data_IF_016817116516
#
_entry.id   IF_016817116516
#
_cell.length_a   1.000
_cell.length_b   1.000
_cell.length_c   1.000
_cell.angle_alpha   90.00
_cell.angle_beta   90.00
_cell.angle_gamma   90.00
#
_symmetry.space_group_name_H-M   'P 1'
#
loop_
_entity.id
_entity.type
_entity.pdbx_description
1 polymer ?
#
# COMPACT_ATOMS: atom_id res chain seq x y z
N UNK A 1 -7.35 6.63 13.87
CA UNK A 1 -6.37 6.44 14.89
C UNK A 1 -6.61 6.08 16.29
N UNK A 2 -7.43 6.83 16.83
CA UNK A 2 -8.43 6.53 18.00
C UNK A 2 -9.16 5.55 17.88
N UNK A 3 -9.80 5.34 17.45
CA UNK A 3 -11.08 4.42 17.04
C UNK A 3 -10.43 3.09 16.58
N UNK A 4 -9.45 2.85 15.91
CA UNK A 4 -8.04 1.81 15.68
C UNK A 4 -7.49 0.97 17.50
N UNK A 5 -7.05 2.03 18.05
CA UNK A 5 -6.66 2.32 19.00
C UNK A 5 -7.84 1.68 20.44
N UNK A 6 -8.63 2.46 20.10
CA UNK A 6 -9.78 1.98 21.48
C UNK A 6 -10.04 -0.12 20.82
N UNK A 7 -10.08 -0.26 19.73
CA UNK A 7 -10.64 -1.48 19.55
C UNK A 7 -9.71 -2.54 19.14
N UNK A 8 -8.36 -2.30 19.57
CA UNK A 8 -7.20 -3.48 19.66
C UNK A 8 -6.02 -2.84 18.52
N UNK A 9 -5.16 -1.94 18.99
CA UNK A 9 -3.85 -2.02 18.40
C UNK A 9 -3.07 -3.30 19.26
N UNK A 10 -2.80 -3.83 18.46
CA UNK A 10 -1.67 -4.82 18.68
C UNK A 10 -0.28 -5.02 19.40
N UNK A 11 0.08 -3.54 19.59
CA UNK A 11 1.20 -2.88 20.14
C UNK A 11 0.84 -1.78 21.88
N UNK A 12 2.06 -1.72 22.28
CA UNK A 12 2.04 -0.76 23.23
C UNK A 12 1.93 0.57 22.39
N UNK A 13 0.71 1.23 22.39
CA UNK A 13 0.38 2.60 22.39
C UNK A 13 0.96 3.54 23.39
N UNK A 14 1.68 4.78 23.02
CA UNK A 14 2.30 5.88 23.29
C UNK A 14 1.34 6.15 24.36
N UNK A 15 0.82 6.81 25.77
CA UNK A 15 0.17 7.30 26.60
C UNK A 15 -0.48 8.60 25.79
N UNK A 16 0.93 9.37 25.26
CA UNK A 16 0.15 10.86 24.29
C UNK A 16 -1.29 10.49 23.64
N UNK A 17 -1.92 8.90 23.25
CA UNK A 17 -2.67 9.10 22.06
C UNK A 17 -3.98 8.34 23.22
N UNK A 18 -3.45 7.60 24.36
CA UNK A 18 -4.62 7.24 25.08
C UNK A 18 -5.15 8.48 25.72
N UNK A 19 -4.44 8.95 26.96
CA UNK A 19 -4.88 9.86 27.92
C UNK A 19 -4.61 11.60 27.11
N UNK A 20 -4.93 11.88 26.15
CA UNK A 20 -5.50 12.97 25.77
C UNK A 20 -3.91 14.17 25.96
N UNK A 21 -2.89 13.51 25.55
CA UNK A 21 -1.70 14.33 25.74
C UNK A 21 -1.97 15.34 24.15
N UNK A 22 -0.18 16.60 24.48
CA UNK A 22 -0.49 17.31 23.91
C UNK A 22 -0.52 17.45 22.30
N UNK A 23 -0.61 18.04 21.74
CA UNK A 23 -0.10 18.12 20.12
C UNK A 23 0.84 17.80 20.16
N UNK A 24 2.02 18.73 20.39
CA UNK A 24 3.35 18.34 20.15
C UNK A 24 3.75 17.22 20.96
N UNK A 25 3.50 16.42 21.84
CA UNK A 25 3.52 14.63 22.30
C UNK A 25 3.28 14.29 21.55
N UNK A 26 1.88 13.92 20.55
CA UNK A 26 1.38 13.58 19.56
C UNK A 26 2.65 13.41 18.55
N UNK A 27 2.34 14.53 18.04
CA UNK A 27 3.45 14.77 16.91
C UNK A 27 4.68 13.89 17.24
N UNK A 28 5.49 13.79 18.29
CA UNK A 28 6.94 13.24 18.67
C UNK A 28 6.44 11.84 18.38
N UNK A 29 5.19 11.79 18.68
CA UNK A 29 4.54 9.50 18.91
C UNK A 29 4.12 9.22 17.27
N UNK A 30 3.95 10.22 16.20
CA UNK A 30 3.27 10.04 15.17
C UNK A 30 4.25 8.76 14.51
N UNK A 31 3.20 8.14 14.23
CA UNK A 31 3.68 6.37 13.31
C UNK A 31 3.91 5.56 14.46
N UNK A 32 3.87 5.43 15.66
CA UNK A 32 4.17 4.62 16.61
C UNK A 32 4.13 3.49 17.15
N UNK A 33 2.64 3.50 16.41
CA UNK A 33 1.71 2.57 17.13
C UNK A 33 1.71 1.45 15.64
N UNK A 34 1.42 0.62 16.50
CA UNK A 34 1.10 -1.11 15.52
C UNK A 34 -0.51 -1.40 15.92
N UNK A 35 -0.68 -1.41 15.02
CA UNK A 35 -2.79 -1.59 14.50
C UNK A 35 -3.05 -2.65 13.80
N UNK A 36 -4.11 -3.59 14.25
CA UNK A 36 -4.51 -4.76 13.21
C UNK A 36 -5.21 -4.09 12.07
N UNK A 37 -4.60 -4.57 11.04
CA UNK A 37 -5.04 -4.28 9.70
C UNK A 37 -6.82 -4.07 9.27
N UNK A 38 -6.98 -5.32 9.48
CA UNK A 38 -8.28 -5.68 9.18
C UNK A 38 -9.39 -5.42 10.13
N UNK A 39 -9.13 -4.56 11.66
CA UNK A 39 -9.70 -4.18 12.05
C UNK A 39 -9.81 -2.50 11.40
N UNK A 40 -8.84 -1.87 11.18
CA UNK A 40 -8.67 -0.92 11.07
C UNK A 40 -9.13 -0.42 9.84
N UNK A 41 -9.46 -1.44 8.35
CA UNK A 41 -10.02 -1.39 7.13
C UNK A 41 -11.64 -1.27 7.57
N UNK A 42 -12.09 -2.28 8.06
CA UNK A 42 -13.36 -2.16 9.04
C UNK A 42 -14.10 -0.79 9.38
N UNK A 43 -13.34 -0.33 10.46
CA UNK A 43 -13.44 1.05 10.75
C UNK A 43 -13.91 1.72 10.17
N UNK A 44 -12.59 1.77 9.04
CA UNK A 44 -12.58 2.88 7.37
C UNK A 44 -13.77 2.70 6.52
N UNK A 45 -13.83 1.35 6.36
CA UNK A 45 -15.37 1.11 5.48
C UNK A 45 -16.66 1.76 6.65
N UNK A 46 -16.66 1.85 7.85
CA UNK A 46 -17.49 2.07 8.33
C UNK A 46 -17.99 3.36 8.15
N UNK A 47 -16.47 4.21 8.74
CA UNK A 47 -16.98 5.50 8.36
C UNK A 47 -17.20 6.46 7.16
N UNK A 48 -16.49 5.59 6.15
CA UNK A 48 -17.39 5.89 4.58
C UNK A 48 -18.50 5.88 4.67
N UNK A 49 -19.38 4.98 5.11
CA UNK A 49 -21.04 4.38 5.14
C UNK A 49 -21.63 5.27 5.84
N UNK A 50 -20.99 5.61 6.69
CA UNK A 50 -21.66 6.90 7.26
C UNK A 50 -21.60 8.11 6.78
N UNK A 51 -20.32 8.40 6.22
CA UNK A 51 -20.42 9.82 5.58
C UNK A 51 -21.18 9.39 4.10
N UNK A 52 -21.89 8.61 3.93
CA UNK A 52 -22.60 8.49 2.84
C UNK A 52 -21.90 8.19 1.32
N UNK A 53 -20.50 7.16 1.52
CA UNK A 53 -19.75 7.26 0.20
C UNK A 53 -20.41 5.16 0.14
N UNK A 54 -20.28 5.46 -1.18
CA UNK A 54 -20.81 4.27 -2.18
C UNK A 54 -19.32 3.28 -2.10
N UNK A 55 -18.95 2.41 -1.65
CA UNK A 55 -17.77 1.45 -1.48
C UNK A 55 -17.93 0.37 -2.69
N UNK A 56 -17.55 0.27 -3.77
CA UNK A 56 -17.61 -0.69 -4.88
C UNK A 56 -15.95 -1.59 -4.72
N UNK A 57 -16.49 -2.76 -3.82
CA UNK A 57 -15.32 -4.10 -3.54
C UNK A 57 -14.78 -4.68 -4.76
N UNK A 58 -13.60 -5.45 -4.96
CA UNK A 58 -13.45 -6.44 -5.80
C UNK A 58 -13.71 -5.59 -7.40
N UNK A 59 -13.35 -4.41 -7.43
CA UNK A 59 -13.25 -3.75 -8.60
C UNK A 59 -11.68 -3.07 -8.95
N UNK A 60 -11.31 -3.10 -10.08
CA UNK A 60 -10.27 -2.77 -10.06
C UNK A 60 -10.22 -1.55 -11.62
N UNK A 61 -9.62 -0.38 -11.45
CA UNK A 61 -9.83 0.74 -12.41
C UNK A 61 -8.76 0.52 -13.51
N UNK A 62 -8.63 -0.45 -14.69
CA UNK A 62 -8.20 -0.51 -15.48
C UNK A 62 -7.63 0.89 -16.73
N UNK A 63 -8.70 1.60 -16.93
CA UNK A 63 -7.75 2.31 -18.00
C UNK A 63 -8.64 3.67 -17.55
N UNK A 64 -8.55 5.03 -18.28
CA UNK A 64 -9.53 5.94 -18.42
C UNK A 64 -9.84 6.82 -20.00
N UNK A 65 -10.98 7.43 -19.99
CA UNK A 65 -11.07 8.08 -21.17
C UNK A 65 -11.25 9.67 -20.86
N UNK A 66 -10.17 10.30 -21.68
CA UNK A 66 -9.49 11.61 -21.06
C UNK A 66 -10.33 12.78 -22.78
N UNK A 67 -11.03 13.65 -22.55
CA UNK A 67 -11.36 14.81 -23.05
C UNK A 67 -11.03 16.10 -22.87
N UNK A 68 -10.46 16.66 -23.80
CA UNK A 68 -10.30 18.47 -23.17
C UNK A 68 -9.25 18.44 -21.61
N UNK A 69 -8.22 17.23 -22.01
CA UNK A 69 -7.54 17.05 -20.34
C UNK A 69 -8.39 16.75 -19.30
N UNK A 70 -9.47 16.41 -19.35
CA UNK A 70 -10.30 15.89 -18.14
C UNK A 70 -10.63 14.58 -18.27
N UNK A 71 -10.90 13.70 -16.88
CA UNK A 71 -11.54 12.28 -17.16
C UNK A 71 -12.87 12.31 -17.41
N UNK A 72 -13.42 11.81 -18.30
CA UNK A 72 -14.81 11.39 -18.40
C UNK A 72 -15.32 10.41 -18.38
N UNK A 73 -14.37 9.31 -18.33
CA UNK A 73 -14.83 7.84 -17.68
C UNK A 73 -13.59 7.47 -17.12
N UNK A 74 -13.56 6.30 -16.28
CA UNK A 74 -12.94 5.63 -15.30
C UNK A 74 -13.47 4.42 -15.80
N UNK A 75 -12.63 3.27 -16.24
CA UNK A 75 -12.77 2.02 -16.53
C UNK A 75 -12.72 0.96 -15.80
N UNK A 76 -13.65 0.50 -15.27
CA UNK A 76 -13.02 -0.44 -14.34
C UNK A 76 -13.75 -1.62 -14.72
N UNK A 77 -12.44 -3.26 -13.96
CA UNK A 77 -13.28 -4.66 -14.51
C UNK A 77 -13.77 -4.85 -13.07
N UNK A 78 -14.85 -5.95 -13.33
CA UNK A 78 -15.86 -6.02 -11.84
C UNK A 78 -16.05 -7.38 -11.82
N UNK A 79 -16.20 -8.51 -11.26
CA UNK A 79 -16.95 -10.08 -11.01
C UNK A 79 -18.16 -9.67 -12.13
N UNK A 80 -18.44 -8.30 -12.52
CA UNK A 80 -19.99 -8.54 -13.83
C UNK A 80 -19.26 -8.15 -14.91
N UNK A 81 -18.03 -7.76 -15.01
CA UNK A 81 -17.66 -7.44 -16.35
C UNK A 81 -16.97 -5.90 -16.45
N UNK A 82 -16.84 -5.55 -17.74
CA UNK A 82 -16.48 -4.30 -17.96
C UNK A 82 -17.24 -3.20 -17.72
N UNK A 83 -17.44 -2.07 -17.29
CA UNK A 83 -18.23 -0.76 -17.05
C UNK A 83 -17.41 0.10 -16.81
N UNK A 84 -18.15 1.37 -16.65
CA UNK A 84 -17.42 2.66 -16.96
C UNK A 84 -18.26 3.74 -16.02
N UNK A 85 -17.27 4.72 -15.00
CA UNK A 85 -17.95 5.91 -14.22
C UNK A 85 -17.88 6.82 -14.62
N UNK A 86 -18.70 7.60 -15.19
CA UNK A 86 -18.21 9.33 -15.21
C UNK A 86 -18.37 9.79 -13.69
N UNK A 87 -16.78 10.18 -13.72
CA UNK A 87 -16.81 10.99 -12.68
C UNK A 87 -17.01 12.34 -12.88
N UNK A 88 -17.20 13.56 -11.50
CA UNK A 88 -16.98 14.80 -11.83
C UNK A 88 -15.51 15.18 -11.27
N UNK A 89 -15.11 14.16 -10.33
CA UNK A 89 -13.58 14.49 -10.16
C UNK A 89 -12.79 12.59 -10.10
N UNK A 90 -11.93 12.89 -9.67
CA UNK A 90 -11.32 11.63 -9.40
C UNK A 90 -10.01 11.82 -8.71
N UNK A 91 -9.74 11.03 -7.37
CA UNK A 91 -8.45 10.69 -6.59
C UNK A 91 -7.99 9.75 -6.86
N UNK A 92 -6.76 9.45 -7.38
CA UNK A 92 -5.93 8.44 -7.56
C UNK A 92 -5.09 8.11 -5.67
N UNK A 93 -5.88 6.77 -5.53
CA UNK A 93 -5.22 6.23 -4.38
C UNK A 93 -4.68 5.04 -4.94
N UNK A 94 -4.45 4.99 -5.64
CA UNK A 94 -3.70 3.22 -6.47
C UNK A 94 -2.66 2.73 -5.83
N UNK A 95 -1.79 3.75 -5.25
CA UNK A 95 -0.27 3.75 -4.69
C UNK A 95 0.65 3.70 -5.91
N UNK A 96 0.32 3.51 -6.96
CA UNK A 96 1.37 3.51 -8.09
C UNK A 96 1.09 4.60 -9.31
N UNK A 97 -0.04 5.14 -8.65
CA UNK A 97 -0.58 6.44 -9.47
C UNK A 97 -0.89 6.26 -10.53
N UNK A 98 -1.70 4.91 -10.85
CA UNK A 98 -2.00 4.04 -12.15
C UNK A 98 -2.76 5.01 -12.66
N UNK A 99 -3.73 5.69 -12.55
CA UNK A 99 -4.93 6.67 -13.24
C UNK A 99 -4.02 7.51 -13.64
N UNK A 100 -3.21 7.97 -13.03
CA UNK A 100 -2.38 9.23 -13.37
C UNK A 100 -1.58 9.06 -14.58
N UNK A 101 -1.02 7.63 -14.27
CA UNK A 101 -0.39 7.48 -15.57
C UNK A 101 -0.78 6.80 -17.23
N UNK A 102 -2.36 6.55 -16.95
CA UNK A 102 -3.37 6.40 -18.18
C UNK A 102 -3.71 7.61 -18.44
N UNK A 103 -3.72 8.54 -18.05
CA UNK A 103 -3.94 10.03 -18.55
C UNK A 103 -2.84 10.11 -19.39
N UNK A 104 -1.98 10.03 -19.17
CA UNK A 104 -0.84 10.28 -20.18
C UNK A 104 -0.16 11.98 -19.39
N UNK A 105 -0.69 11.68 -18.15
CA UNK A 105 0.12 12.89 -17.07
C UNK A 105 1.52 12.40 -17.16
N UNK A 106 2.61 13.18 -17.04
CA UNK A 106 3.80 13.82 -17.03
C UNK A 106 4.36 12.72 -15.73
N UNK A 107 4.46 11.74 -15.47
CA UNK A 107 5.23 11.23 -13.80
C UNK A 107 6.24 10.58 -14.01
N UNK A 108 6.45 10.70 -12.78
CA UNK A 108 7.98 10.04 -12.35
C UNK A 108 8.52 8.35 -12.15
N UNK A 109 8.71 7.94 -12.87
CA UNK A 109 8.90 6.35 -12.70
C UNK A 109 10.69 6.32 -11.83
N UNK A 110 10.05 5.56 -10.59
CA UNK A 110 11.13 5.72 -9.52
C UNK A 110 12.38 4.62 -10.93
N UNK A 111 13.72 5.72 -10.28
CA UNK A 111 14.96 5.15 -10.98
C UNK A 111 15.97 4.47 -10.21
N UNK A 112 16.68 3.99 -10.45
CA UNK A 112 16.17 2.23 -11.36
C UNK A 112 16.12 1.61 -9.78
N UNK A 113 15.81 0.29 -10.03
CA UNK A 113 15.51 -0.48 -9.04
C UNK A 113 14.43 -0.48 -8.05
N UNK A 114 13.36 -0.85 -8.25
CA UNK A 114 12.37 -1.31 -7.05
C UNK A 114 12.63 -3.01 -6.62
N UNK A 115 12.54 -2.59 -5.23
CA UNK A 115 13.15 -3.41 -4.23
C UNK A 115 11.05 -4.04 -3.90
N UNK A 116 11.05 -5.60 -4.26
CA UNK A 116 10.10 -6.30 -3.34
C UNK A 116 10.80 -6.86 -2.62
N UNK A 117 9.53 -6.68 -1.12
CA UNK A 117 10.16 -7.61 -0.28
C UNK A 117 8.87 -8.62 -0.13
N UNK A 118 8.82 -9.54 0.54
CA UNK A 118 8.00 -11.01 0.92
C UNK A 118 8.49 -11.00 2.19
N UNK A 119 6.99 -11.07 3.14
CA UNK A 119 7.49 -11.33 4.53
C UNK A 119 5.79 -11.70 4.85
N UNK A 120 6.62 -13.10 5.71
CA UNK A 120 5.46 -13.51 6.72
C UNK A 120 5.34 -13.63 8.24
N UNK A 121 4.29 -13.98 8.75
CA UNK A 121 4.14 -14.18 10.21
C UNK A 121 4.17 -15.51 10.64
N UNK A 122 4.94 -15.69 11.83
CA UNK A 122 5.19 -17.17 12.41
C UNK A 122 4.97 -16.81 13.38
N UNK A 123 3.95 -18.17 13.91
CA UNK A 123 3.88 -18.27 15.29
C UNK A 123 5.35 -19.06 16.06
N UNK A 124 5.78 -18.54 17.27
CA UNK A 124 6.71 -18.72 17.96
C UNK A 124 6.76 -19.02 19.31
N UNK A 125 6.44 -20.06 20.09
CA UNK A 125 5.91 -20.23 21.46
C UNK A 125 4.61 -19.35 22.29
N UNK A 126 4.47 -18.23 22.41
CA UNK A 126 3.72 -17.51 23.09
C UNK A 126 3.89 -16.42 22.16
N UNK A 127 3.97 -16.06 21.16
CA UNK A 127 4.50 -14.91 20.33
C UNK A 127 3.82 -15.18 18.65
N UNK A 128 3.59 -13.87 17.73
CA UNK A 128 4.05 -13.88 16.77
C UNK A 128 4.86 -12.91 16.38
N UNK A 129 6.01 -13.29 15.15
CA UNK A 129 6.97 -12.83 14.61
C UNK A 129 6.69 -12.80 13.51
N UNK A 130 7.49 -11.77 13.21
CA UNK A 130 7.60 -11.32 11.39
C UNK A 130 9.00 -11.34 10.90
N UNK A 131 9.18 -12.02 10.03
CA UNK A 131 10.59 -12.42 9.06
C UNK A 131 10.04 -12.26 7.68
N UNK A 132 11.63 -11.23 7.12
CA UNK A 132 11.22 -11.76 5.91
C UNK A 132 11.49 -12.67 5.28
N UNK A 133 10.60 -12.92 4.50
CA UNK A 133 10.73 -14.08 3.19
C UNK A 133 11.84 -14.30 2.27
N UNK A 134 11.79 -13.02 1.42
CA UNK A 134 12.60 -13.12 0.40
C UNK A 134 12.87 -11.13 0.19
N UNK A 135 13.56 -10.95 -0.78
CA UNK A 135 13.43 -9.55 -1.52
C UNK A 135 14.43 -9.80 -2.50
N UNK A 136 13.76 -9.29 -3.71
CA UNK A 136 14.08 -8.99 -4.94
C UNK A 136 14.28 -7.86 -5.60
N UNK A 137 15.53 -7.60 -5.68
CA UNK A 137 16.27 -5.99 -5.83
C UNK A 137 16.71 -5.19 -4.57
N UNK A 138 17.81 -4.95 -4.26
CA UNK A 138 18.61 -3.99 -3.21
C UNK A 138 18.98 -2.93 -4.06
N UNK A 139 18.52 -1.94 -4.64
CA UNK A 139 19.79 -0.90 -4.86
C UNK A 139 20.70 -0.63 -3.66
N UNK A 140 21.76 -0.43 -3.91
CA UNK A 140 22.99 -0.64 -3.08
C UNK A 140 23.26 1.27 -2.79
N UNK A 141 22.22 1.94 -3.17
CA UNK A 141 22.16 3.88 -2.80
C UNK A 141 21.12 3.47 -1.56
N UNK A 142 20.12 2.75 -1.39
CA UNK A 142 19.19 3.46 -0.69
C UNK A 142 19.86 3.09 1.11
N UNK A 143 20.61 3.67 1.30
CA UNK A 143 20.86 4.41 2.83
C UNK A 143 20.78 3.30 3.47
N UNK A 144 19.40 2.60 3.32
CA UNK A 144 18.71 1.84 4.56
C UNK A 144 19.18 0.66 3.98
N UNK A 145 19.96 0.16 3.66
CA UNK A 145 19.89 -1.51 2.89
C UNK A 145 20.06 -2.35 4.84
N UNK A 146 18.86 -2.45 4.83
CA UNK A 146 18.65 -3.55 6.14
C UNK A 146 19.41 -4.85 5.60
N UNK A 147 20.36 -5.33 6.91
CA UNK A 147 21.30 -6.02 6.78
C UNK A 147 20.58 -7.15 6.86
N UNK A 148 20.50 -7.74 5.73
CA UNK A 148 19.96 -8.97 5.10
C UNK A 148 21.19 -10.22 4.67
N UNK A 149 20.71 -11.37 5.32
CA UNK A 149 21.59 -12.82 5.30
C UNK A 149 21.95 -12.24 3.71
N UNK A 150 23.59 -12.92 3.98
CA UNK A 150 23.90 -13.00 2.31
C UNK A 150 23.31 -13.78 1.31
N UNK A 151 22.82 -14.54 1.98
CA UNK A 151 21.81 -15.84 0.34
C UNK A 151 20.55 -14.66 0.31
N UNK A 152 20.57 -13.20 0.81
CA UNK A 152 18.85 -12.74 0.18
C UNK A 152 19.78 -12.38 -0.82
N UNK A 153 20.95 -11.19 -0.77
CA UNK A 153 21.55 -10.58 -1.27
C UNK A 153 22.20 -11.13 -2.64
N UNK A 154 22.11 -12.66 -2.89
CA UNK A 154 22.40 -12.95 -4.24
C UNK A 154 21.21 -13.40 -4.89
N UNK A 155 20.23 -13.73 -4.62
CA UNK A 155 19.14 -13.88 -5.28
C UNK A 155 18.31 -12.35 -5.54
N UNK A 156 18.71 -11.61 -5.43
CA UNK A 156 17.63 -10.21 -5.62
C UNK A 156 18.10 -8.93 -6.37
N UNK A 157 18.87 -9.93 -7.56
CA UNK A 157 19.72 -8.25 -8.91
C UNK A 157 18.86 -8.07 -10.03
N UNK A 158 17.58 -8.09 -9.95
CA UNK A 158 16.84 -8.33 -11.22
C UNK A 158 16.30 -6.60 -10.65
N UNK A 159 16.19 -5.90 -11.67
CA UNK A 159 15.61 -4.50 -11.67
C UNK A 159 14.66 -4.61 -12.17
N UNK A 160 13.56 -3.90 -11.80
CA UNK A 160 12.05 -3.76 -11.93
C UNK A 160 11.75 -2.70 -12.03
N UNK A 161 10.85 -2.13 -13.23
CA UNK A 161 10.52 -0.59 -13.63
C UNK A 161 9.16 -1.12 -12.62
N UNK A 162 8.41 -1.85 -12.26
CA UNK A 162 7.18 -1.67 -11.52
C UNK A 162 5.58 -1.23 -12.72
N UNK A 163 5.74 -1.17 -13.94
CA UNK A 163 4.59 -0.58 -14.77
C UNK A 163 4.04 -1.88 -15.70
N UNK A 164 5.30 -2.66 -15.91
CA UNK A 164 4.69 -4.19 -16.47
C UNK A 164 4.54 -5.43 -15.97
N UNK A 165 3.16 -5.66 -16.04
CA UNK A 165 2.48 -6.96 -14.91
C UNK A 165 3.12 -8.52 -15.05
N UNK A 166 4.08 -8.77 -16.01
CA UNK A 166 5.31 -9.88 -16.27
C UNK A 166 6.34 -9.60 -15.94
N UNK A 167 6.82 -8.67 -15.70
CA UNK A 167 7.96 -7.95 -14.93
C UNK A 167 7.94 -7.92 -13.34
N UNK A 168 6.75 -7.90 -12.85
CA UNK A 168 6.04 -7.72 -11.62
C UNK A 168 5.68 -9.37 -11.06
N UNK A 169 5.05 -10.04 -11.50
CA UNK A 169 4.84 -11.48 -11.83
C UNK A 169 5.99 -12.18 -11.41
N UNK A 170 7.48 -11.79 -11.79
CA UNK A 170 8.38 -12.71 -12.16
C UNK A 170 9.56 -12.28 -10.66
N UNK A 171 9.11 -10.83 -10.50
CA UNK A 171 10.00 -10.02 -8.95
C UNK A 171 9.32 -10.59 -8.43
N UNK A 172 7.74 -11.23 -7.93
CA UNK A 172 6.94 -11.86 -6.91
C UNK A 172 8.03 -13.14 -6.77
N UNK A 173 7.98 -13.70 -7.49
CA UNK A 173 8.37 -15.19 -8.05
C UNK A 173 9.75 -15.72 -7.45
N UNK A 174 10.64 -13.89 -7.55
CA UNK A 174 11.88 -14.19 -7.23
C UNK A 174 12.21 -14.01 -5.88
N UNK A 175 11.29 -13.40 -5.23
CA UNK A 175 11.44 -13.11 -3.74
C UNK A 175 10.60 -13.94 -3.06
N UNK A 176 9.57 -15.27 -3.50
CA UNK A 176 9.51 -15.77 -2.50
C UNK A 176 10.05 -17.43 -2.60
#
# INVERSE_FOLDING_TARGET
LRLSIQYGADGPVPAAWLDGGSIEEKKKQRYKVQFNPQLFALLMERLLLEAGVRILYGALATDVICRDRKITEVIIETKSGRSSIVPGAVIDCSGDADICWRTGTKTRLYAPGNGLASWYYYKNGNGVGLRMFGLADITPDSGNAMKTDEKVQESGRLRYSGVDGWELSLAWQAAH
#
